data_IF_464020330085
#
_entry.id   IF_464020330085
#
_cell.length_a   1.000
_cell.length_b   1.000
_cell.length_c   1.000
_cell.angle_alpha   90.00
_cell.angle_beta   90.00
_cell.angle_gamma   90.00
#
_symmetry.space_group_name_H-M   'P 1'
#
loop_
_entity.id
_entity.type
_entity.pdbx_description
1 polymer ?
#
# COMPACT_ATOMS: atom_id res chain seq x y z
N UNK A 1 18.85 19.58 -6.84
CA UNK A 1 18.43 20.02 -6.28
C UNK A 1 17.57 20.07 -5.92
N UNK A 2 16.59 20.51 -6.64
CA UNK A 2 15.75 21.64 -6.34
C UNK A 2 14.93 21.58 -5.43
N UNK A 3 14.65 20.50 -4.73
CA UNK A 3 13.77 20.47 -3.98
C UNK A 3 14.42 21.87 -2.94
N UNK A 4 15.31 22.09 -2.50
CA UNK A 4 15.98 22.99 -1.44
C UNK A 4 15.33 23.92 -1.45
N UNK A 5 14.79 24.60 -2.67
CA UNK A 5 14.59 26.26 -2.87
C UNK A 5 13.67 26.88 -1.98
N UNK A 6 12.54 25.35 -1.95
CA UNK A 6 11.16 25.99 -0.86
C UNK A 6 11.27 25.00 0.60
N UNK A 7 10.57 25.45 1.62
CA UNK A 7 10.40 24.87 2.79
C UNK A 7 9.44 23.55 3.05
N UNK A 8 10.07 22.53 3.39
CA UNK A 8 9.20 21.33 3.30
C UNK A 8 7.91 21.89 4.08
N UNK A 9 7.95 22.58 4.91
CA UNK A 9 6.23 22.90 5.35
C UNK A 9 5.40 23.27 4.21
N UNK A 10 5.85 24.07 3.60
CA UNK A 10 4.91 24.09 2.70
C UNK A 10 4.36 22.96 1.47
N UNK A 11 2.50 23.08 1.79
CA UNK A 11 2.23 21.87 1.30
C UNK A 11 2.10 22.31 -0.25
N UNK A 12 2.22 22.67 -0.67
CA UNK A 12 2.46 22.90 -2.37
C UNK A 12 3.52 21.71 -2.83
N UNK A 13 4.75 22.19 -1.88
CA UNK A 13 6.15 21.09 -2.39
C UNK A 13 5.99 20.10 -2.25
N UNK A 14 5.03 19.33 -1.38
CA UNK A 14 4.87 17.71 -1.63
C UNK A 14 4.82 17.19 -2.60
N UNK A 15 5.94 16.27 -2.81
CA UNK A 15 5.56 15.33 -4.37
C UNK A 15 4.46 14.37 -4.14
N UNK A 16 4.22 14.07 -5.31
CA UNK A 16 3.21 12.70 -5.62
C UNK A 16 3.84 11.81 -4.56
N UNK A 17 5.09 11.51 -4.71
CA UNK A 17 5.48 10.23 -3.89
C UNK A 17 5.08 10.76 -2.48
N UNK A 18 5.45 11.93 -2.04
CA UNK A 18 5.20 12.06 -0.48
C UNK A 18 3.83 11.96 -0.19
N UNK A 19 2.88 12.11 -1.20
CA UNK A 19 1.07 12.46 -0.68
C UNK A 19 1.06 10.87 -0.79
N UNK A 20 0.99 10.08 -2.03
CA UNK A 20 1.01 8.64 -1.62
C UNK A 20 1.49 7.86 -1.07
N UNK A 21 2.92 8.27 -0.11
CA UNK A 21 3.03 7.85 1.29
C UNK A 21 2.21 7.70 2.76
N UNK A 22 1.95 8.85 2.41
CA UNK A 22 1.25 9.53 3.81
C UNK A 22 -0.58 9.15 3.07
N UNK A 23 -0.97 8.19 1.97
CA UNK A 23 -2.34 7.78 1.81
C UNK A 23 -1.76 6.64 2.37
N UNK A 24 -0.79 5.87 2.15
CA UNK A 24 -0.56 4.50 2.45
C UNK A 24 -0.95 3.92 4.06
N UNK A 25 0.36 5.48 4.90
CA UNK A 25 0.27 5.58 6.29
C UNK A 25 -0.93 5.73 6.65
N UNK A 26 -1.67 6.74 6.19
CA UNK A 26 -3.43 6.42 6.97
C UNK A 26 -4.14 5.26 6.60
N UNK A 27 -3.90 4.61 5.52
CA UNK A 27 -4.82 3.47 5.90
C UNK A 27 -4.30 2.42 6.55
N UNK A 28 -2.34 2.41 6.64
CA UNK A 28 -2.35 1.72 7.64
C UNK A 28 -2.66 1.91 9.54
N UNK A 29 -2.74 2.94 9.50
CA UNK A 29 -2.90 3.82 10.66
C UNK A 29 -4.88 3.14 11.05
N UNK A 30 -5.10 3.22 10.14
CA UNK A 30 -6.55 2.72 10.37
C UNK A 30 -6.88 1.40 10.98
N UNK A 31 -5.68 0.44 10.04
CA UNK A 31 -6.17 -0.78 10.46
C UNK A 31 -5.47 -0.79 11.98
N UNK A 32 -4.11 -0.10 12.08
CA UNK A 32 -3.92 -0.61 13.35
C UNK A 32 -4.53 -0.16 14.96
N UNK A 33 -5.60 0.87 14.12
CA UNK A 33 -6.74 0.73 15.02
C UNK A 33 -7.05 -0.43 15.82
N UNK A 34 -7.81 -1.68 14.67
CA UNK A 34 -8.12 -2.61 14.76
C UNK A 34 -7.45 -3.50 15.36
N UNK A 35 -6.45 -4.22 14.99
CA UNK A 35 -5.68 -5.27 14.86
C UNK A 35 -4.21 -4.35 15.02
N UNK A 36 -4.28 -3.89 16.26
CA UNK A 36 -2.48 -3.24 16.91
C UNK A 36 -1.85 -4.44 17.05
N UNK A 37 -2.21 -5.83 17.69
CA UNK A 37 -1.75 -6.90 18.10
C UNK A 37 -1.32 -7.83 16.96
N UNK A 38 -2.06 -7.99 15.93
CA UNK A 38 -1.52 -8.44 14.82
C UNK A 38 -0.63 -8.15 13.86
N UNK A 39 -0.58 -6.90 13.85
CA UNK A 39 0.11 -5.95 12.68
C UNK A 39 1.60 -5.57 13.64
N UNK A 40 1.95 -6.17 14.89
CA UNK A 40 2.91 -5.30 15.50
C UNK A 40 4.22 -6.78 15.10
N UNK A 41 4.93 -5.50 14.27
CA UNK A 41 6.27 -6.22 14.27
C UNK A 41 6.15 -6.17 12.64
N UNK A 42 5.41 -6.19 11.44
CA UNK A 42 5.04 -6.14 10.16
C UNK A 42 5.61 -4.60 9.77
N UNK A 43 5.95 -5.01 8.75
CA UNK A 43 6.58 -3.85 8.05
C UNK A 43 6.00 -3.71 6.91
N UNK A 44 5.78 -2.38 6.89
CA UNK A 44 4.78 -1.92 5.16
C UNK A 44 5.72 -0.78 5.00
N UNK A 45 5.68 -1.03 3.40
CA UNK A 45 6.89 -0.05 2.66
C UNK A 45 5.91 0.45 1.10
N UNK A 46 6.12 1.16 0.79
CA UNK A 46 5.72 1.70 -0.93
C UNK A 46 7.15 1.77 -1.43
N UNK A 47 6.68 1.07 -2.69
CA UNK A 47 7.27 1.22 -3.89
C UNK A 47 7.38 1.68 -4.76
N UNK A 48 8.03 2.17 -6.00
CA UNK A 48 7.46 2.57 -7.52
C UNK A 48 6.72 1.47 -8.16
N UNK A 49 7.45 0.34 -8.15
CA UNK A 49 7.19 -0.35 -8.88
C UNK A 49 7.91 -1.59 -8.51
N UNK A 50 6.59 -2.78 -9.37
CA UNK A 50 7.48 -4.12 -8.38
C UNK A 50 8.75 -4.47 -9.14
N UNK A 51 9.70 -5.24 -8.24
CA UNK A 51 10.65 -5.69 -9.11
C UNK A 51 10.04 -6.70 -10.59
N UNK A 52 11.53 -6.17 -11.40
CA UNK A 52 11.26 -6.74 -12.99
C UNK A 52 11.11 -8.22 -12.83
N UNK A 53 10.41 -8.78 -11.93
CA UNK A 53 10.30 -10.27 -12.08
C UNK A 53 9.49 -10.93 -13.28
N UNK A 54 9.59 -11.77 -14.28
CA UNK A 54 9.01 -11.76 -15.21
C UNK A 54 7.74 -12.47 -14.90
N UNK A 55 7.52 -13.74 -13.61
CA UNK A 55 6.63 -14.92 -13.62
C UNK A 55 5.19 -14.12 -13.01
N UNK A 56 5.43 -13.37 -11.92
CA UNK A 56 4.67 -13.15 -11.21
C UNK A 56 3.28 -12.05 -12.43
N UNK A 57 3.48 -11.69 -13.58
CA UNK A 57 2.76 -11.07 -13.68
C UNK A 57 2.75 -11.14 -15.61
N UNK A 58 2.96 -12.08 -16.16
CA UNK A 58 3.27 -13.18 -17.31
C UNK A 58 1.57 -12.74 -17.86
N UNK A 59 0.71 -12.79 -17.34
CA UNK A 59 -0.38 -12.72 -18.07
C UNK A 59 -1.40 -10.88 -18.06
N UNK A 60 0.26 -10.13 -18.21
CA UNK A 60 -0.46 -8.83 -18.01
C UNK A 60 -1.03 -8.44 -16.79
N UNK A 61 -1.23 -8.85 -15.66
CA UNK A 61 -1.41 -8.21 -14.77
C UNK A 61 -0.12 -7.20 -13.89
N UNK A 62 -0.39 -6.54 -13.40
CA UNK A 62 0.79 -5.73 -11.98
C UNK A 62 0.09 -5.66 -11.34
N UNK A 63 0.84 -6.59 -10.15
CA UNK A 63 0.21 -6.15 -8.68
C UNK A 63 0.43 -4.96 -8.18
N UNK A 64 -0.43 -4.55 -7.76
CA UNK A 64 -0.52 -2.52 -6.62
C UNK A 64 -0.45 -3.42 -5.30
N UNK A 65 -0.39 -4.64 -5.07
CA UNK A 65 1.21 -4.62 -3.50
C UNK A 65 1.33 -6.11 -3.45
N UNK A 66 1.68 -6.33 -2.17
CA UNK A 66 2.44 -7.58 -2.38
C UNK A 66 2.63 -8.05 -0.53
N UNK A 67 2.34 -9.26 -0.43
CA UNK A 67 2.91 -9.65 1.53
C UNK A 67 3.98 -11.01 1.33
N UNK A 68 5.01 -10.54 1.82
CA UNK A 68 6.38 -11.57 1.67
C UNK A 68 6.43 -11.89 3.58
N UNK A 69 5.88 -13.07 3.21
CA UNK A 69 5.98 -14.06 4.70
C UNK A 69 7.11 -13.49 5.64
N UNK A 70 7.42 -13.71 7.19
CA UNK A 70 8.37 -13.43 7.88
C UNK A 70 9.38 -14.85 7.27
N UNK A 71 10.74 -14.32 7.16
CA UNK A 71 11.67 -15.36 6.61
C UNK A 71 12.87 -15.41 7.76
N UNK A 72 12.75 -16.34 8.33
CA UNK A 72 14.28 -16.42 9.44
C UNK A 72 13.83 -15.03 10.48
N UNK A 73 14.83 -14.25 10.51
CA UNK A 73 14.94 -12.99 10.89
C UNK A 73 14.34 -12.08 10.46
N UNK A 74 13.44 -11.69 9.31
CA UNK A 74 12.89 -11.20 8.50
C UNK A 74 11.76 -11.27 9.22
N UNK A 75 11.01 -10.02 9.22
CA UNK A 75 9.65 -9.44 10.14
C UNK A 75 9.04 -9.90 8.39
N UNK A 76 7.41 -9.97 8.75
CA UNK A 76 6.69 -9.99 7.37
C UNK A 76 6.67 -8.73 7.45
N UNK A 77 6.31 -8.81 5.56
CA UNK A 77 6.47 -7.01 5.07
C UNK A 77 5.29 -7.16 4.29
N UNK A 78 4.74 -6.17 4.11
CA UNK A 78 3.83 -4.93 2.94
C UNK A 78 4.24 -4.57 2.29
N UNK A 79 4.21 -4.32 0.78
CA UNK A 79 4.52 -3.75 0.24
C UNK A 79 3.49 -2.88 -0.96
N UNK A 80 3.26 -1.85 -0.83
CA UNK A 80 2.44 -0.74 -1.89
C UNK A 80 3.19 -0.23 -3.06
N UNK A 81 2.75 -0.78 -3.92
CA UNK A 81 3.47 -0.27 -5.37
C UNK A 81 2.77 0.88 -6.20
N UNK A 82 3.29 2.19 -5.79
CA UNK A 82 3.09 3.30 -6.01
C UNK A 82 2.69 3.67 -7.51
N UNK A 83 3.43 3.28 -8.29
CA UNK A 83 2.94 3.58 -9.84
C UNK A 83 1.59 2.80 -10.51
N UNK A 84 1.69 1.61 -10.37
CA UNK A 84 0.15 0.85 -10.54
C UNK A 84 -1.00 1.02 -9.79
N UNK A 85 -1.00 1.35 -8.67
CA UNK A 85 -1.64 1.77 -8.03
C UNK A 85 -2.75 3.81 -8.53
N UNK A 86 -1.60 4.47 -8.99
CA UNK A 86 -1.57 5.57 -9.72
C UNK A 86 -2.61 5.55 -11.17
N UNK A 87 -2.05 4.38 -11.81
CA UNK A 87 -2.44 4.03 -13.15
C UNK A 87 -3.78 3.53 -12.83
N UNK A 88 -3.97 2.55 -11.80
CA UNK A 88 -4.82 2.16 -12.22
C UNK A 88 -6.47 2.79 -11.57
N UNK A 89 -6.23 4.25 -10.56
CA UNK A 89 -6.89 5.05 -9.86
C UNK A 89 -7.49 5.94 -10.99
N UNK A 90 -6.25 5.89 -12.03
CA UNK A 90 -6.60 7.30 -12.99
C UNK A 90 -7.58 7.41 -13.71
N UNK A 91 -8.33 5.45 -13.75
CA UNK A 91 -9.35 5.17 -14.79
C UNK A 91 -10.83 5.65 -14.06
N UNK A 92 -10.74 5.63 -12.86
CA UNK A 92 -11.94 5.93 -12.41
C UNK A 92 -11.94 5.59 -10.43
N UNK A 93 -11.11 6.00 -9.96
CA UNK A 93 -10.98 5.48 -8.67
C UNK A 93 -10.52 6.33 -7.73
N UNK A 94 -10.62 6.77 -6.46
CA UNK A 94 -9.98 7.62 -5.60
C UNK A 94 -8.64 7.04 -5.30
N UNK A 95 -7.70 7.60 -5.67
CA UNK A 95 -6.30 6.80 -5.02
C UNK A 95 -6.66 6.71 -4.00
N UNK A 96 -7.32 7.45 -3.37
CA UNK A 96 -6.87 6.74 -1.37
C UNK A 96 -7.84 6.17 -1.06
N UNK A 97 -8.80 5.84 -1.36
CA UNK A 97 -9.74 4.67 -1.61
C UNK A 97 -8.99 3.25 -2.16
N UNK A 98 -8.10 3.38 -2.98
CA UNK A 98 -7.75 2.37 -4.27
C UNK A 98 -6.56 1.77 -3.15
N UNK A 99 -5.76 2.84 -2.72
CA UNK A 99 -4.63 2.69 -1.67
C UNK A 99 -5.02 1.83 -0.30
N UNK A 100 -6.58 2.16 0.28
CA UNK A 100 -6.53 1.24 1.75
C UNK A 100 -7.16 0.22 1.10
N UNK A 101 -7.51 -0.28 -0.32
CA UNK A 101 -8.28 -1.50 -0.15
C UNK A 101 -7.02 -2.19 -0.58
N UNK A 102 -5.73 -1.80 -1.18
CA UNK A 102 -4.93 -2.88 -1.24
C UNK A 102 -4.09 -3.24 -0.30
N UNK A 103 -3.73 -1.97 0.82
CA UNK A 103 -3.31 -2.06 2.19
C UNK A 103 -4.45 -3.19 2.58
N UNK A 104 -5.14 -3.20 3.13
CA UNK A 104 -7.08 -4.26 3.22
C UNK A 104 -6.08 -5.85 2.68
N UNK A 105 -6.18 -5.72 1.28
CA UNK A 105 -6.04 -6.54 0.94
C UNK A 105 -4.75 -7.77 1.57
N UNK A 106 -3.72 -6.91 1.39
CA UNK A 106 -2.29 -7.59 2.24
C UNK A 106 -2.42 -8.18 3.10
N UNK A 107 -2.82 -7.28 3.57
CA UNK A 107 -2.86 -7.10 5.24
C UNK A 107 -4.23 -9.16 5.98
N UNK A 108 -5.06 -8.83 4.61
CA UNK A 108 -5.98 -10.39 4.44
C UNK A 108 -5.02 -11.28 4.26
N UNK A 109 -4.32 -11.53 3.29
CA UNK A 109 -3.26 -12.61 3.41
C UNK A 109 -2.66 -13.02 4.66
N UNK A 110 -1.97 -11.95 5.03
CA UNK A 110 -0.83 -12.10 6.33
C UNK A 110 -1.88 -12.81 7.45
N UNK A 111 -3.20 -12.08 7.57
CA UNK A 111 -4.12 -12.67 9.00
C UNK A 111 -4.63 -13.76 8.53
N UNK A 112 -4.91 -14.66 6.91
CA UNK A 112 -5.77 -15.16 6.76
C UNK A 112 -6.84 -15.09 6.79
N UNK A 113 -7.15 -13.85 6.66
CA UNK A 113 -8.83 -13.69 6.75
C UNK A 113 -8.92 -12.76 5.38
N UNK A 114 -10.75 -13.21 5.07
CA UNK A 114 -11.11 -11.81 4.22
C UNK A 114 -11.41 -10.67 4.07
N UNK A 115 -10.76 -9.75 3.28
CA UNK A 115 -10.42 -8.22 2.66
C UNK A 115 -12.03 -7.84 3.77
N UNK A 116 -13.04 -8.66 3.87
CA UNK A 116 -13.95 -7.89 4.64
C UNK A 116 -14.20 -8.35 6.20
N UNK A 117 -13.46 -9.13 6.36
CA UNK A 117 -12.73 -9.11 8.13
C UNK A 117 -12.22 -8.79 8.20
N UNK A 118 -10.95 -8.33 7.70
CA UNK A 118 -9.73 -7.24 8.18
C UNK A 118 -10.45 -5.46 8.27
N UNK A 119 -11.62 -5.66 7.26
CA UNK A 119 -12.17 -3.43 7.03
C UNK A 119 -13.39 -4.03 6.77
N UNK A 120 -14.61 -3.75 7.58
CA UNK A 120 -15.99 -4.28 7.46
C UNK A 120 -16.58 -3.26 6.29
N UNK A 121 -15.60 -2.29 5.86
CA UNK A 121 -16.03 -1.48 4.81
C UNK A 121 -15.61 -1.56 3.65
N UNK A 122 -14.73 -2.38 3.82
CA UNK A 122 -14.32 -2.68 1.87
C UNK A 122 -15.14 -3.17 1.05
N UNK A 123 -14.51 -2.80 0.08
CA UNK A 123 -15.89 -2.40 -0.89
C UNK A 123 -15.03 -3.16 -2.36
N UNK A 124 -15.72 -4.30 -2.39
CA UNK A 124 -15.12 -5.37 -3.41
C UNK A 124 -15.62 -4.92 -4.85
N UNK A 125 -16.43 -3.99 -4.96
CA UNK A 125 -16.72 -3.70 -6.09
C UNK A 125 -15.96 -2.36 -6.96
N UNK A 126 -14.59 -2.17 -6.04
CA UNK A 126 -14.08 -1.19 -6.22
C UNK A 126 -13.44 -1.72 -7.36
#
# INVERSE_FOLDING_TARGET
MRGQLLPRTVPAWRSRADRFDDLVLDAVERLEARWARELDGVEFAVEDVPPSDPSPWEHGEVPLGRFFPADGALPPRIVVYRRPVETRAADSQDIGELAQSVVVEQVAHLLNLTPEEVDPRYNRDS
#
